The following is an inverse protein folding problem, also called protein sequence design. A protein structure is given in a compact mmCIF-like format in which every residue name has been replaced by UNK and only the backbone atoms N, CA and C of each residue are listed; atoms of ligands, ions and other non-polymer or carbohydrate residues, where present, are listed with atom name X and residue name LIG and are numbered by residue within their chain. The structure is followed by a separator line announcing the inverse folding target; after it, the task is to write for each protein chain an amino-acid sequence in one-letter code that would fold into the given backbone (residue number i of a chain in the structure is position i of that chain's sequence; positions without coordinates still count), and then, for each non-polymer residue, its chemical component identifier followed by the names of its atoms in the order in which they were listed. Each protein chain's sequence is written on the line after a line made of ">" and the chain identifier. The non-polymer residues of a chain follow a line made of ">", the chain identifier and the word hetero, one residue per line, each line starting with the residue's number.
data_IF_725381410475
#
_entry.id   IF_725381410475
#
_cell.length_a   1.000
_cell.length_b   1.000
_cell.length_c   1.000
_cell.angle_alpha   90.00
_cell.angle_beta   90.00
_cell.angle_gamma   90.00
#
_symmetry.space_group_name_H-M   'P 1'
#
loop_
_entity.id
_entity.type
_entity.pdbx_description
1 polymer ?
#
# COMPACT_ATOMS: atom_id res chain seq x y z
N UNK A 1 28.45 0.75 27.05
CA UNK A 1 27.70 1.72 25.07
C UNK A 1 26.34 1.65 25.63
N UNK A 2 25.87 2.95 24.73
CA UNK A 2 24.28 3.27 25.11
C UNK A 2 23.52 2.09 24.05
N UNK A 3 22.59 1.58 24.30
CA UNK A 3 21.72 0.98 23.40
C UNK A 3 21.28 1.73 22.19
N UNK A 4 21.40 1.41 20.59
CA UNK A 4 21.34 2.19 19.98
C UNK A 4 19.88 2.06 19.78
N UNK A 5 19.33 3.18 20.03
CA UNK A 5 17.52 2.76 20.40
C UNK A 5 17.20 3.00 18.65
N UNK A 6 16.57 1.61 18.40
CA UNK A 6 16.19 1.88 16.82
C UNK A 6 14.52 2.69 16.84
N UNK A 7 15.20 4.06 15.91
CA UNK A 7 13.60 4.19 15.62
C UNK A 7 13.30 3.43 14.32
N UNK A 8 11.85 2.94 15.11
CA UNK A 8 11.55 2.32 13.77
C UNK A 8 11.03 4.03 12.48
N UNK A 9 12.27 3.85 11.79
CA UNK A 9 11.99 4.65 10.74
C UNK A 9 10.51 4.58 10.00
N UNK A 10 9.73 5.65 10.75
CA UNK A 10 8.69 5.89 9.87
C UNK A 10 9.12 5.63 7.72
N UNK A 11 8.69 4.98 7.36
CA UNK A 11 9.01 4.88 5.62
C UNK A 11 7.58 4.89 4.83
N UNK A 12 7.64 5.69 3.87
CA UNK A 12 6.82 5.68 2.92
C UNK A 12 6.18 4.27 2.26
N UNK A 13 4.59 4.19 2.25
CA UNK A 13 3.88 3.02 1.77
C UNK A 13 3.27 3.10 1.16
N UNK A 14 3.65 2.79 -0.02
CA UNK A 14 2.69 2.80 -1.19
C UNK A 14 1.53 1.55 -1.31
N UNK A 15 0.28 1.79 -1.34
CA UNK A 15 -1.10 0.96 -1.29
C UNK A 15 -1.79 0.18 -2.49
N UNK A 16 -1.42 -0.29 -3.02
CA UNK A 16 -2.81 -0.54 -3.88
C UNK A 16 -3.97 -1.28 -2.83
N UNK A 17 -5.25 -1.40 -4.08
CA UNK A 17 -6.53 -1.98 -3.15
C UNK A 17 -6.92 -3.33 -4.21
N UNK A 18 -7.45 -3.40 -5.09
CA UNK A 18 -7.35 -4.69 -6.28
C UNK A 18 -6.50 -5.38 -5.64
N UNK A 19 -6.87 -6.65 -5.33
CA UNK A 19 -5.87 -8.17 -5.07
C UNK A 19 -5.04 -7.81 -3.51
N UNK A 20 -4.65 -6.75 -2.87
CA UNK A 20 -3.94 -5.69 -1.68
C UNK A 20 -5.59 -6.19 -0.44
N UNK A 21 -6.26 -5.10 -0.43
CA UNK A 21 -7.32 -4.71 0.16
C UNK A 21 -8.07 -5.58 0.20
N UNK A 22 -8.35 -5.80 -1.09
CA UNK A 22 -9.77 -6.90 -1.45
C UNK A 22 -9.41 -7.96 -2.12
N UNK A 23 -9.54 -9.13 -1.11
CA UNK A 23 -9.32 -10.48 -2.68
C UNK A 23 -9.82 -10.32 -4.00
N UNK A 24 -11.21 -10.05 -3.47
CA UNK A 24 -12.05 -9.62 -5.13
C UNK A 24 -13.14 -8.22 -5.09
N UNK A 25 -13.32 -8.19 -6.02
CA UNK A 25 -14.74 -7.27 -6.38
C UNK A 25 -15.37 -6.47 -4.72
N UNK A 26 -15.64 -7.49 -4.22
CA UNK A 26 -16.16 -7.76 -3.12
C UNK A 26 -16.08 -8.38 -1.51
N UNK A 27 -14.67 -8.84 -1.64
CA UNK A 27 -14.66 -9.93 -0.65
C UNK A 27 -13.23 -8.97 -0.10
N UNK A 28 -13.16 -8.13 1.25
CA UNK A 28 -12.12 -7.71 1.64
C UNK A 28 -11.07 -9.26 1.84
N UNK A 29 -9.66 -8.35 2.00
CA UNK A 29 -8.93 -9.61 1.97
C UNK A 29 -8.71 -10.05 3.63
N UNK A 30 -8.67 -11.31 3.93
CA UNK A 30 -8.11 -11.68 5.66
C UNK A 30 -7.02 -10.87 6.30
N UNK A 31 -7.64 -10.55 7.34
CA UNK A 31 -6.93 -9.44 8.41
C UNK A 31 -6.39 -7.85 7.83
N UNK A 32 -7.32 -7.28 6.81
CA UNK A 32 -7.20 -6.46 6.74
C UNK A 32 -7.45 -5.17 7.26
N UNK A 33 -8.13 -5.27 8.32
CA UNK A 33 -8.45 -4.43 9.69
C UNK A 33 -7.31 -3.69 10.28
N UNK A 34 -6.06 -4.87 11.09
CA UNK A 34 -5.08 -5.32 11.37
C UNK A 34 -3.61 -4.97 10.20
N UNK A 35 -4.32 -5.09 9.50
CA UNK A 35 -2.82 -4.46 8.61
C UNK A 35 -2.94 -3.45 8.05
N UNK A 36 -4.30 -2.59 7.92
CA UNK A 36 -4.38 -1.41 7.72
C UNK A 36 -4.11 -0.42 8.92
N UNK A 37 -4.00 -1.05 10.10
CA UNK A 37 -4.05 -0.34 11.26
C UNK A 37 -2.64 -0.27 11.56
N UNK A 38 -1.82 -1.20 11.31
CA UNK A 38 -0.35 -1.64 11.37
C UNK A 38 0.52 -0.32 10.74
N UNK A 39 -0.23 -0.32 9.22
CA UNK A 39 0.11 0.75 8.55
C UNK A 39 0.18 1.85 8.74
N UNK A 40 -1.01 2.41 9.08
CA UNK A 40 -1.14 4.12 9.37
C UNK A 40 -0.77 4.58 10.64
N UNK A 41 -0.44 3.27 11.41
CA UNK A 41 0.19 3.86 13.11
C UNK A 41 1.72 4.05 12.54
N UNK A 42 2.31 3.13 12.09
CA UNK A 42 3.81 3.33 12.00
C UNK A 42 4.23 4.16 10.57
N UNK A 43 3.79 4.44 9.99
CA UNK A 43 3.88 4.92 8.47
C UNK A 43 3.37 5.98 7.93
N UNK A 44 3.75 6.43 6.60
CA UNK A 44 3.14 7.60 5.67
C UNK A 44 2.71 6.53 4.61
N UNK A 45 1.61 6.75 5.11
CA UNK A 45 0.52 5.68 3.73
C UNK A 45 0.39 6.62 2.64
N UNK A 46 0.35 6.07 1.36
CA UNK A 46 -0.23 6.91 0.08
C UNK A 46 -0.62 5.93 -0.85
N UNK A 47 -1.97 6.05 -1.41
CA UNK A 47 -2.65 5.40 -2.39
C UNK A 47 -1.87 5.64 -3.47
N UNK A 48 -1.56 3.88 -4.11
CA UNK A 48 -0.95 3.91 -5.11
C UNK A 48 -1.96 2.67 -6.09
N UNK A 49 -3.07 3.34 -6.70
CA UNK A 49 -3.59 2.78 -6.87
C UNK A 49 -4.56 3.26 -8.39
N UNK A 50 -5.43 2.51 -8.95
CA UNK A 50 -5.91 2.64 -10.34
C UNK A 50 -7.22 3.89 -9.55
N UNK A 51 -7.67 3.70 -8.60
CA UNK A 51 -8.84 3.97 -8.11
C UNK A 51 -8.78 5.79 -7.58
N UNK A 52 -7.43 5.73 -7.12
CA UNK A 52 -6.96 7.18 -7.08
C UNK A 52 -5.33 7.30 -7.49
N UNK A 53 -5.72 8.48 -8.92
CA UNK A 53 -4.70 8.88 -9.57
C UNK A 53 -4.68 10.56 -9.35
N UNK A 54 -5.01 11.18 -8.74
CA UNK A 54 -5.16 12.32 -8.83
C UNK A 54 -5.39 12.82 -7.27
N UNK A 55 -5.14 14.16 -6.76
CA UNK A 55 -5.79 14.37 -5.22
C UNK A 55 -7.23 14.96 -5.30
N UNK A 56 -7.86 14.82 -6.47
CA UNK A 56 -9.64 14.91 -7.18
C UNK A 56 -10.23 13.70 -6.81
N UNK A 57 -9.31 12.53 -6.99
CA UNK A 57 -10.16 11.27 -6.79
C UNK A 57 -10.43 10.70 -5.35
N UNK A 58 -9.63 11.80 -4.26
CA UNK A 58 -9.32 11.02 -2.85
C UNK A 58 -10.85 12.14 -2.25
N UNK A 59 -11.66 11.70 -0.89
CA UNK A 59 -11.48 10.90 -0.52
C UNK A 59 -12.44 9.75 -0.99
N UNK A 60 -13.74 9.81 -2.21
CA UNK A 60 -14.44 9.77 -2.49
C UNK A 60 -14.37 8.32 -3.56
N UNK A 61 -13.27 8.15 -4.31
CA UNK A 61 -13.04 6.82 -5.05
C UNK A 61 -13.00 5.97 -4.16
N UNK A 62 -11.68 6.16 -3.59
CA UNK A 62 -10.70 4.78 -3.19
C UNK A 62 -11.60 4.12 -1.94
N UNK A 63 -12.85 4.76 -1.17
CA UNK A 63 -13.34 5.03 0.11
C UNK A 63 -14.90 3.95 -0.21
N UNK A 64 -15.36 4.71 -1.68
CA UNK A 64 -16.32 4.13 -2.29
C UNK A 64 -15.92 2.44 -2.90
N UNK A 65 -14.89 2.30 -3.33
CA UNK A 65 -14.58 1.14 -4.09
C UNK A 65 -14.14 0.15 -2.77
N UNK A 66 -13.84 0.63 -0.83
CA UNK A 66 -13.56 -0.22 -0.09
C UNK A 66 -14.77 0.05 1.11
N UNK A 67 -15.77 -0.15 0.49
CA UNK A 67 -17.29 0.28 1.27
C UNK A 67 -17.88 -1.14 1.37
N UNK A 68 -17.37 -1.95 1.46
CA UNK A 68 -17.45 -3.53 1.65
C UNK A 68 -16.73 -3.58 3.16
N UNK A 69 -15.42 -2.62 3.67
CA UNK A 69 -14.67 -2.76 4.50
C UNK A 69 -15.73 -2.28 5.94
N UNK A 70 -15.41 -2.98 6.94
CA UNK A 70 -16.18 -2.28 8.33
C UNK A 70 -15.65 -0.70 8.39
N UNK A 71 -16.46 -0.33 8.96
CA UNK A 71 -16.40 1.33 9.02
C UNK A 71 -15.31 1.95 10.55
N UNK A 72 -15.06 1.11 10.88
CA UNK A 72 -13.32 1.34 11.75
C UNK A 72 -12.35 1.48 10.80
N UNK A 73 -12.32 0.61 9.98
CA UNK A 73 -10.84 0.54 8.52
C UNK A 73 -11.10 1.54 7.79
N UNK A 74 -12.34 1.75 6.98
CA UNK A 74 -12.60 2.63 6.59
C UNK A 74 -12.17 3.94 7.08
N UNK A 75 -12.46 4.39 8.72
CA UNK A 75 -11.89 5.34 9.30
C UNK A 75 -10.56 5.47 9.85
N UNK A 76 -9.85 4.68 9.62
CA UNK A 76 -8.32 4.54 9.69
C UNK A 76 -7.88 4.87 8.16
N UNK A 77 -8.31 4.45 7.10
CA UNK A 77 -7.94 4.75 5.59
C UNK A 77 -8.37 5.89 5.13
N UNK A 78 -8.78 6.80 5.97
CA UNK A 78 -8.91 8.21 5.98
C UNK A 78 -7.70 9.29 6.44
N UNK A 79 -6.32 8.18 6.95
CA UNK A 79 -5.07 8.94 6.95
C UNK A 79 -4.79 8.62 5.39
N UNK A 80 -4.78 7.25 4.87
CA UNK A 80 -3.80 7.32 3.31
C UNK A 80 -4.00 8.89 2.49
N UNK A 81 -2.62 9.47 2.14
CA UNK A 81 -3.06 10.33 1.40
C UNK A 81 -2.71 9.87 0.04
N UNK A 82 -3.74 10.84 -0.93
CA UNK A 82 -3.76 10.53 -2.15
C UNK A 82 -2.47 11.04 -2.90
N UNK A 83 -1.62 10.35 -3.91
CA UNK A 83 -0.91 10.60 -4.59
C UNK A 83 -1.23 11.08 -6.21
N UNK A 84 -0.30 11.61 -7.22
CA UNK A 84 -0.31 11.80 -8.66
C UNK A 84 0.56 11.15 -9.11
N UNK A 85 -0.06 10.72 -10.57
CA UNK A 85 0.90 9.63 -11.87
C UNK A 85 -0.40 9.94 -13.03
N UNK A 86 0.24 9.72 -14.03
CA UNK A 86 -0.29 9.66 -15.34
C UNK A 86 -0.12 8.51 -16.21
N UNK A 87 1.14 8.39 -16.86
CA UNK A 87 1.08 7.20 -17.06
C UNK A 87 1.53 6.16 -16.25
N UNK A 88 2.81 5.45 -15.32
CA UNK A 88 2.72 4.84 -14.20
C UNK A 88 2.85 5.02 -13.28
N UNK A 89 2.22 4.31 -12.09
CA UNK A 89 2.23 4.45 -10.84
C UNK A 89 3.45 4.73 -10.08
N UNK A 90 4.33 3.82 -10.88
CA UNK A 90 6.21 4.52 -10.48
C UNK A 90 6.29 6.47 -10.32
N UNK A 91 5.74 6.97 -11.08
CA UNK A 91 5.78 8.30 -11.07
C UNK A 91 5.53 8.87 -9.85
N UNK A 92 4.23 8.77 -9.19
CA UNK A 92 4.22 9.37 -7.99
C UNK A 92 4.98 8.63 -6.96
N UNK A 93 6.52 7.89 -7.27
CA UNK A 93 6.91 7.45 -5.83
C UNK A 93 8.18 8.16 -5.45
N UNK A 94 8.61 8.54 -4.30
CA UNK A 94 9.37 9.54 -3.70
C UNK A 94 10.42 8.18 -3.78
N UNK A 95 11.41 8.28 -4.89
CA UNK A 95 12.53 7.55 -4.78
C UNK A 95 13.83 7.54 -3.66
N UNK A 96 13.72 9.25 -3.42
CA UNK A 96 14.54 9.79 -2.37
C UNK A 96 14.53 9.31 -1.39
N UNK A 97 13.37 8.63 -1.03
CA UNK A 97 13.32 8.06 0.79
C UNK A 97 13.14 6.54 0.59
N UNK A 98 13.53 5.78 1.35
CA UNK A 98 13.05 4.09 1.65
C UNK A 98 11.28 4.47 1.82
N UNK A 99 11.09 3.11 0.59
CA UNK A 99 9.37 2.71 0.77
C UNK A 99 9.59 1.35 0.53
N UNK A 100 7.73 1.02 0.54
CA UNK A 100 7.10 -0.22 0.59
C UNK A 100 6.33 0.11 -0.58
N UNK A 101 6.21 -0.89 -1.34
CA UNK A 101 5.00 -0.68 -2.42
C UNK A 101 3.99 -2.11 -2.11
N UNK A 102 3.01 -2.22 -1.33
CA UNK A 102 2.32 -3.23 -1.92
C UNK A 102 1.17 -3.37 -2.82
N UNK A 103 1.46 -4.49 -3.66
CA UNK A 103 0.48 -4.46 -5.17
C UNK A 103 0.78 -5.95 -5.69
N UNK A 104 -0.51 -6.59 -5.90
CA UNK A 104 -0.47 -8.08 -6.72
C UNK A 104 0.15 -7.77 -8.13
N UNK A 105 -0.23 -6.55 -8.78
CA UNK A 105 -0.16 -6.93 -10.16
C UNK A 105 1.10 -5.36 -10.81
N UNK A 106 2.29 -5.51 -10.65
CA UNK A 106 2.94 -4.03 -11.20
C UNK A 106 3.06 -4.80 -12.42
N UNK A 107 3.08 -3.92 -13.35
CA UNK A 107 3.33 -3.84 -14.64
C UNK A 107 4.99 -4.19 -15.03
N UNK A 108 5.18 -4.55 -15.75
CA UNK A 108 6.92 -4.81 -16.43
C UNK A 108 7.71 -3.65 -16.75
N UNK A 109 6.63 -2.33 -17.57
CA UNK A 109 7.72 -1.28 -17.63
C UNK A 109 7.63 -0.41 -15.82
N UNK A 110 7.12 -0.46 -14.81
CA UNK A 110 7.03 -0.42 -13.62
C UNK A 110 8.11 -1.16 -12.52
N UNK A 111 8.10 -2.31 -13.31
CA UNK A 111 9.39 -3.41 -12.72
C UNK A 111 10.66 -2.80 -13.42
N UNK A 112 10.72 -2.68 -14.45
CA UNK A 112 11.52 -1.62 -15.05
C UNK A 112 12.52 -0.67 -14.61
N UNK A 113 11.53 0.18 -14.62
CA UNK A 113 11.86 1.33 -13.42
C UNK A 113 12.16 0.74 -12.55
N UNK A 114 11.82 0.40 -11.73
CA UNK A 114 12.45 -0.61 -9.99
C UNK A 114 14.10 -0.91 -10.30
N UNK A 115 13.84 -2.02 -10.82
CA UNK A 115 15.14 -2.64 -11.31
C UNK A 115 16.18 -1.75 -11.58
N UNK A 116 16.12 -0.77 -13.18
CA UNK A 116 16.78 0.57 -13.00
C UNK A 116 17.74 1.28 -12.13
N UNK A 117 16.38 1.42 -10.95
CA UNK A 117 17.07 2.14 -9.81
C UNK A 117 17.59 1.00 -8.57
N UNK A 118 17.91 -0.09 -9.27
CA UNK A 118 18.08 -1.10 -7.93
C UNK A 118 16.92 -0.97 -6.78
N UNK A 119 15.86 -0.90 -6.76
CA UNK A 119 14.89 -1.06 -6.10
C UNK A 119 13.85 -1.95 -5.28
N UNK A 120 13.83 -2.87 -6.68
CA UNK A 120 12.98 -4.04 -6.93
C UNK A 120 12.30 -4.90 -5.79
N UNK A 121 13.38 -4.60 -4.44
CA UNK A 121 12.92 -5.24 -3.09
C UNK A 121 12.08 -4.49 -2.73
N UNK A 122 12.02 -2.83 -2.80
CA UNK A 122 10.56 -2.31 -2.40
C UNK A 122 9.39 -2.47 -2.90
N UNK A 123 9.05 -2.83 -4.25
CA UNK A 123 7.88 -3.70 -4.31
C UNK A 123 7.71 -5.04 -3.22
N UNK A 124 6.49 -5.38 -2.91
CA UNK A 124 5.96 -6.39 -1.87
C UNK A 124 5.49 -7.18 -2.70
N UNK A 125 5.22 -7.59 -2.83
CA UNK A 125 4.36 -8.71 -4.26
C UNK A 125 3.33 -9.18 -3.37
N UNK A 126 2.02 -8.44 -3.54
CA UNK A 126 0.75 -9.64 -2.95
C UNK A 126 -0.03 -10.27 -3.84
N UNK A 127 -0.10 -11.67 -3.27
CA UNK A 127 -0.80 -13.00 -3.83
C UNK A 127 -1.31 -13.87 -2.84
N UNK A 128 -2.58 -13.13 -2.79
CA UNK A 128 -3.99 -13.76 -1.53
C UNK A 128 -4.10 -14.99 -2.09
N UNK A 129 -4.00 -15.51 -3.56
CA UNK A 129 -4.43 -16.87 -4.33
C UNK A 129 -3.34 -17.86 -3.34
N UNK A 130 -2.37 -17.55 -3.21
CA UNK A 130 -1.48 -18.51 -2.76
C UNK A 130 -1.46 -18.53 -1.33
N UNK A 131 -1.75 -17.10 -0.95
CA UNK A 131 -1.37 -17.45 0.54
C UNK A 131 -2.65 -16.08 0.96
N UNK A 132 -3.92 -16.53 1.31
CA UNK A 132 -4.88 -16.01 1.96
C UNK A 132 -4.94 -15.18 2.99
N UNK A 133 -3.80 -15.34 3.79
CA UNK A 133 -3.41 -14.67 5.49
C UNK A 133 -2.40 -13.90 4.81
N UNK A 134 -1.98 -13.61 3.88
CA UNK A 134 -0.40 -12.79 3.64
C UNK A 134 -0.28 -11.48 4.41
N UNK A 135 -0.88 -10.50 4.61
CA UNK A 135 -1.26 -9.68 4.78
C UNK A 135 -0.98 -9.47 6.92
N UNK A 136 -1.03 -10.99 7.60
CA UNK A 136 -0.56 -11.37 8.68
C UNK A 136 0.64 -11.37 8.93
N UNK A 137 1.04 -12.14 7.92
CA UNK A 137 2.39 -12.54 8.22
C UNK A 137 3.61 -11.32 7.77
N UNK A 138 3.17 -9.98 7.23
CA UNK A 138 3.44 -8.30 6.89
C UNK A 138 3.74 -7.49 7.72
N UNK A 139 2.41 -8.02 8.89
CA UNK A 139 2.71 -7.22 10.35
C UNK A 139 4.28 -8.22 11.28
N UNK A 140 4.12 -9.32 11.01
CA UNK A 140 5.20 -9.72 11.81
C UNK A 140 6.43 -10.04 11.30
N UNK A 141 6.78 -9.28 10.39
CA UNK A 141 7.21 -8.93 9.72
C UNK A 141 8.98 -8.18 10.12
#
# INVERSE_FOLDING_TARGET
>A
MPAQKVYDNVVNVYLDIDGVLLASEKQPALHVHDFVEHLVSNHDVYWLTTHCRTADDYPHQPLYVLRSLEPETLTLLKQVKATQWDTLKTEAIDFSQPFRWYDDDVFEEERAVLRQKGLLSSWVEIDLSKNPNQLVDLIAS
#
